data_IF_354326675491
#
_entry.id   IF_354326675491
#
_cell.length_a   1.000
_cell.length_b   1.000
_cell.length_c   1.000
_cell.angle_alpha   90.00
_cell.angle_beta   90.00
_cell.angle_gamma   90.00
#
_symmetry.space_group_name_H-M   'P 1'
#
loop_
_entity.id
_entity.type
_entity.pdbx_description
1 polymer ?
#
# COMPACT_ATOMS: atom_id res chain seq x y z
N UNK A 1 -28.45 7.82 -36.56
CA UNK A 1 -29.08 6.61 -35.84
C UNK A 1 -28.72 5.25 -35.52
N UNK A 2 -27.82 5.06 -34.44
CA UNK A 2 -27.26 3.86 -33.68
C UNK A 2 -28.98 3.27 -33.00
N UNK A 3 -28.76 2.21 -33.61
CA UNK A 3 -30.15 1.47 -32.61
C UNK A 3 -29.25 0.41 -32.24
N UNK A 4 -28.93 -0.11 -31.12
CA UNK A 4 -28.82 -1.39 -30.18
C UNK A 4 -29.95 -2.42 -30.09
N UNK A 5 -29.47 -3.38 -30.85
CA UNK A 5 -30.65 -4.65 -30.75
C UNK A 5 -31.00 -5.35 -29.09
N UNK A 6 -31.42 -5.41 -28.25
CA UNK A 6 -31.19 -6.29 -27.20
C UNK A 6 -32.51 -7.47 -27.58
N UNK A 7 -31.86 -8.61 -27.54
CA UNK A 7 -32.50 -9.66 -27.65
C UNK A 7 -32.47 -10.51 -26.33
N UNK A 8 -33.25 -10.83 -25.59
CA UNK A 8 -33.39 -11.80 -24.34
C UNK A 8 -33.90 -13.09 -24.81
N UNK A 9 -33.17 -13.72 -26.05
CA UNK A 9 -33.98 -15.13 -26.37
C UNK A 9 -34.87 -15.43 -27.19
N UNK A 10 -35.91 -14.53 -26.79
CA UNK A 10 -37.53 -14.78 -27.29
C UNK A 10 -37.97 -13.47 -27.64
N UNK A 11 -38.01 -12.51 -27.39
CA UNK A 11 -38.42 -11.10 -28.19
C UNK A 11 -37.36 -10.10 -28.30
N UNK A 12 -37.10 -9.63 -29.45
CA UNK A 12 -36.06 -8.51 -30.63
C UNK A 12 -36.71 -7.01 -29.84
N UNK A 13 -36.21 -6.75 -28.88
CA UNK A 13 -36.58 -5.10 -28.21
C UNK A 13 -35.48 -4.04 -29.58
N UNK A 14 -35.59 -2.95 -29.77
CA UNK A 14 -34.70 -2.07 -30.35
C UNK A 14 -35.39 -0.72 -29.59
N UNK A 15 -34.24 -0.70 -28.72
CA UNK A 15 -34.75 0.79 -27.72
C UNK A 15 -34.26 2.03 -28.70
N UNK A 16 -34.39 3.14 -28.95
CA UNK A 16 -34.33 4.42 -29.06
C UNK A 16 -33.00 4.51 -28.09
N UNK A 17 -32.31 5.15 -28.79
CA UNK A 17 -31.31 5.44 -28.19
C UNK A 17 -31.37 7.32 -27.75
N UNK A 18 -31.84 7.55 -26.60
CA UNK A 18 -32.19 8.83 -26.52
C UNK A 18 -30.97 10.03 -25.96
N UNK A 19 -29.71 9.63 -25.54
CA UNK A 19 -28.47 9.77 -25.38
C UNK A 19 -27.58 8.62 -24.69
N UNK A 20 -26.36 9.49 -25.49
CA UNK A 20 -24.98 8.57 -24.35
C UNK A 20 -24.23 9.62 -23.67
N UNK A 21 -23.84 9.13 -22.58
CA UNK A 21 -22.91 9.77 -21.32
C UNK A 21 -21.93 9.19 -21.54
N UNK A 22 -20.99 10.79 -20.62
CA UNK A 22 -19.39 9.70 -20.63
C UNK A 22 -18.99 8.67 -19.64
N UNK A 23 -18.37 8.15 -19.96
CA UNK A 23 -18.42 6.52 -19.24
C UNK A 23 -17.72 7.19 -17.71
N UNK A 24 -18.29 6.22 -16.83
CA UNK A 24 -18.27 6.47 -15.20
C UNK A 24 -18.38 4.89 -14.38
N UNK A 25 -17.53 5.19 -13.03
CA UNK A 25 -17.51 3.54 -12.68
C UNK A 25 -18.41 3.51 -11.30
N UNK A 26 -18.94 2.18 -12.17
CA UNK A 26 -20.71 2.08 -11.03
C UNK A 26 -20.41 0.30 -10.58
N UNK A 27 -19.25 0.09 -10.73
CA UNK A 27 -18.86 -1.34 -10.39
C UNK A 27 -17.46 -0.84 -9.33
N UNK A 28 -17.20 -2.14 -8.92
CA UNK A 28 -15.67 -2.12 -8.18
C UNK A 28 -14.87 -1.37 -9.40
N UNK A 29 -13.51 -0.82 -8.90
CA UNK A 29 -12.35 -0.06 -9.27
C UNK A 29 -11.51 -1.49 -10.43
N UNK A 30 -12.10 -2.44 -9.92
CA UNK A 30 -10.89 -4.14 -10.05
C UNK A 30 -12.22 -4.19 -11.57
N UNK A 31 -13.09 -3.60 -11.62
CA UNK A 31 -13.87 -4.32 -12.97
C UNK A 31 -14.01 -2.88 -14.29
N UNK A 32 -13.91 -3.39 -15.55
CA UNK A 32 -14.01 -2.32 -16.80
C UNK A 32 -15.22 -1.74 -16.55
N UNK A 33 -15.53 -0.74 -17.00
CA UNK A 33 -16.04 0.09 -17.05
C UNK A 33 -17.15 -0.62 -18.49
N UNK A 34 -17.85 -1.52 -18.04
CA UNK A 34 -18.67 -2.73 -18.75
C UNK A 34 -20.27 -1.63 -19.35
N UNK A 35 -20.22 -1.99 -20.79
CA UNK A 35 -21.63 -1.46 -21.18
C UNK A 35 -22.45 -1.22 -20.44
N UNK A 36 -22.98 -0.12 -20.01
CA UNK A 36 -24.31 0.17 -19.18
C UNK A 36 -25.59 0.25 -19.59
N UNK A 37 -26.67 0.45 -19.71
CA UNK A 37 -27.84 0.44 -20.56
C UNK A 37 -28.55 0.92 -19.80
N UNK A 38 -29.17 2.42 -19.27
CA UNK A 38 -30.45 2.78 -18.62
C UNK A 38 -31.28 2.97 -19.30
N UNK A 39 -32.03 1.95 -18.87
CA UNK A 39 -34.16 1.76 -19.52
C UNK A 39 -34.88 2.21 -18.42
N UNK A 40 -35.51 2.59 -19.06
CA UNK A 40 -36.69 2.95 -17.71
C UNK A 40 -37.93 1.58 -18.41
N UNK A 41 -38.11 0.96 -17.21
CA UNK A 41 -39.14 -0.08 -17.32
C UNK A 41 -40.15 0.08 -16.35
N UNK A 42 -41.04 1.01 -16.65
CA UNK A 42 -42.14 0.98 -15.70
C UNK A 42 -43.19 0.15 -14.15
N UNK A 43 -42.48 -1.05 -14.44
CA UNK A 43 -42.93 -1.92 -13.74
C UNK A 43 -41.63 -2.66 -12.64
N UNK A 44 -40.27 -2.57 -12.59
CA UNK A 44 -39.11 -3.15 -12.42
C UNK A 44 -38.47 -1.72 -11.25
N UNK A 45 -39.35 -1.04 -10.50
CA UNK A 45 -38.39 -0.36 -10.12
C UNK A 45 -38.61 -0.90 -8.54
N UNK A 46 -37.40 -1.46 -8.02
CA UNK A 46 -36.87 -2.23 -6.73
C UNK A 46 -36.82 -1.15 -5.98
N UNK A 47 -35.41 -0.43 -6.16
CA UNK A 47 -34.76 0.74 -5.15
C UNK A 47 -35.02 1.98 -5.98
N UNK A 48 -35.33 3.43 -5.06
CA UNK A 48 -35.31 4.55 -5.44
C UNK A 48 -33.98 4.95 -4.87
N UNK A 49 -32.81 5.73 -5.76
CA UNK A 49 -31.96 6.57 -5.54
C UNK A 49 -32.54 7.86 -4.79
N UNK A 50 -32.46 8.66 -4.01
CA UNK A 50 -32.38 10.14 -3.74
C UNK A 50 -31.18 10.78 -3.36
N UNK A 51 -31.30 11.93 -3.60
CA UNK A 51 -29.86 12.72 -3.39
C UNK A 51 -30.21 13.59 -2.35
N UNK A 52 -30.09 13.47 -1.22
CA UNK A 52 -30.09 14.34 0.24
C UNK A 52 -28.93 15.55 0.04
N UNK A 53 -29.18 16.24 0.93
CA UNK A 53 -28.37 17.56 1.53
C UNK A 53 -27.80 16.91 3.00
N UNK A 54 -26.56 17.50 3.17
CA UNK A 54 -25.75 16.80 4.07
C UNK A 54 -26.17 17.36 5.05
N UNK A 55 -26.68 18.02 5.32
CA UNK A 55 -27.40 18.61 6.78
C UNK A 55 -28.36 18.08 7.57
N UNK A 56 -29.04 17.55 8.82
CA UNK A 56 -30.27 17.00 9.46
C UNK A 56 -30.02 15.63 8.99
N UNK A 57 -29.03 15.03 8.32
CA UNK A 57 -29.63 13.45 7.60
C UNK A 57 -30.42 12.52 8.85
N UNK A 58 -30.29 12.59 9.69
CA UNK A 58 -31.47 12.16 10.69
C UNK A 58 -33.03 12.16 10.76
N UNK A 59 -33.29 13.84 10.52
CA UNK A 59 -34.31 14.49 10.41
C UNK A 59 -34.85 14.13 8.59
N UNK A 60 -33.97 14.30 7.84
CA UNK A 60 -34.92 13.97 6.51
C UNK A 60 -34.91 12.73 6.35
N UNK A 61 -34.08 11.99 6.62
CA UNK A 61 -34.48 10.13 7.13
C UNK A 61 -35.58 9.58 7.04
N UNK A 62 -36.35 11.14 8.33
CA UNK A 62 -37.36 10.31 9.44
C UNK A 62 -38.13 10.41 8.16
N UNK A 63 -38.32 12.08 7.60
CA UNK A 63 -39.18 12.51 6.37
C UNK A 63 -39.64 11.60 5.58
N UNK A 64 -38.43 10.99 4.89
CA UNK A 64 -38.41 10.26 4.05
C UNK A 64 -39.32 9.04 4.19
N UNK A 65 -38.81 8.53 5.69
CA UNK A 65 -39.52 7.13 6.32
C UNK A 65 -41.15 7.05 5.94
N UNK A 66 -41.27 8.52 6.90
CA UNK A 66 -42.66 8.70 6.66
C UNK A 66 -43.64 8.69 5.19
N UNK A 67 -42.86 9.67 4.17
CA UNK A 67 -43.25 9.11 3.35
C UNK A 67 -43.66 7.94 2.82
N UNK A 68 -42.88 7.60 2.79
CA UNK A 68 -42.83 6.39 2.17
C UNK A 68 -43.41 4.82 2.67
N UNK A 69 -44.03 4.70 4.15
CA UNK A 69 -44.60 4.34 4.83
C UNK A 69 -45.90 4.59 4.47
N UNK A 70 -46.56 5.58 3.78
CA UNK A 70 -47.55 6.24 3.60
C UNK A 70 -48.33 5.85 2.33
N UNK A 71 -47.43 5.24 1.41
CA UNK A 71 -47.67 5.26 -0.08
C UNK A 71 -47.28 3.77 -0.22
N UNK A 72 -46.17 3.47 0.35
CA UNK A 72 -45.93 1.46 0.72
C UNK A 72 -46.12 1.09 1.93
N UNK A 73 -46.98 0.75 2.69
CA UNK A 73 -47.40 0.14 3.80
C UNK A 73 -47.07 -1.48 4.06
N UNK A 74 -46.81 -1.73 3.35
CA UNK A 74 -46.55 -3.47 3.06
C UNK A 74 -45.30 -3.58 3.01
N UNK A 75 -44.37 -2.65 2.39
CA UNK A 75 -42.92 -2.49 1.89
C UNK A 75 -42.30 -1.68 3.36
N UNK A 76 -41.09 -2.92 4.29
CA UNK A 76 -40.22 -2.01 5.44
C UNK A 76 -39.04 -0.94 4.55
N UNK A 77 -38.89 -0.33 5.09
CA UNK A 77 -38.12 1.19 4.81
C UNK A 77 -36.58 0.07 4.46
N UNK A 78 -35.86 -0.14 4.07
CA UNK A 78 -34.84 -0.56 4.03
C UNK A 78 -34.03 0.66 3.26
N UNK A 79 -32.92 1.02 3.42
CA UNK A 79 -31.86 2.53 2.95
C UNK A 79 -30.77 1.37 3.20
N UNK A 80 -29.68 1.95 1.90
CA UNK A 80 -28.37 2.51 2.11
C UNK A 80 -27.48 3.37 2.15
N UNK A 81 -26.52 3.88 2.59
CA UNK A 81 -26.02 5.27 1.62
C UNK A 81 -24.90 4.59 0.93
N UNK A 82 -25.05 5.46 -0.18
CA UNK A 82 -23.77 5.11 -1.24
C UNK A 82 -22.35 5.19 -0.86
N UNK A 83 -22.04 5.90 -0.05
CA UNK A 83 -20.98 6.11 0.64
C UNK A 83 -20.47 4.98 1.42
N UNK A 84 -21.40 4.68 2.24
CA UNK A 84 -21.15 2.93 2.93
C UNK A 84 -21.02 2.01 1.94
N UNK A 85 -21.54 2.37 1.29
CA UNK A 85 -21.49 0.72 -0.03
C UNK A 85 -20.09 0.76 -0.67
N UNK A 86 -19.94 1.86 -1.43
CA UNK A 86 -18.60 2.12 -1.55
C UNK A 86 -17.19 2.08 -0.58
N UNK A 87 -17.23 2.40 0.26
CA UNK A 87 -16.38 1.75 1.46
C UNK A 87 -16.43 0.61 1.62
N UNK A 88 -17.61 -0.29 2.10
CA UNK A 88 -17.96 -1.88 2.39
C UNK A 88 -16.32 -2.29 0.74
N UNK A 89 -16.69 -1.65 -0.61
CA UNK A 89 -15.99 -2.37 -1.81
C UNK A 89 -14.29 -1.85 -1.51
N UNK A 90 -14.00 -1.26 -0.64
CA UNK A 90 -12.58 -0.72 -0.31
C UNK A 90 -11.47 -1.36 0.71
N UNK A 91 -12.60 -1.82 1.86
CA UNK A 91 -12.32 -2.62 2.79
C UNK A 91 -11.40 -3.84 2.61
N UNK A 92 -11.44 -4.48 1.43
CA UNK A 92 -10.77 -5.83 1.58
C UNK A 92 -9.36 -5.18 0.98
N UNK A 93 -9.20 -3.93 0.38
CA UNK A 93 -7.63 -3.57 -0.08
C UNK A 93 -6.86 -2.90 1.05
N UNK A 94 -7.84 -1.82 1.49
CA UNK A 94 -7.58 -1.56 2.94
C UNK A 94 -7.17 -2.35 3.92
N UNK A 95 -7.77 -3.58 3.86
CA UNK A 95 -7.18 -4.71 4.86
C UNK A 95 -5.72 -5.55 4.27
N UNK A 96 -5.73 -5.51 3.28
CA UNK A 96 -4.17 -6.39 2.19
C UNK A 96 -3.34 -5.19 3.01
N UNK A 97 -3.74 -4.04 2.66
CA UNK A 97 -2.72 -2.86 3.10
C UNK A 97 -2.04 -2.74 4.30
N UNK A 98 -2.75 -2.81 5.31
CA UNK A 98 -2.45 -3.27 6.33
C UNK A 98 -1.60 -4.34 7.02
N UNK A 99 -1.90 -5.63 6.86
CA UNK A 99 -1.87 -6.43 6.53
C UNK A 99 0.14 -6.64 6.04
N UNK A 100 0.32 -5.87 4.84
CA UNK A 100 1.39 -6.13 4.21
C UNK A 100 2.14 -4.61 4.70
N UNK A 101 1.82 -3.84 5.21
CA UNK A 101 3.16 -2.77 6.04
C UNK A 101 3.12 -3.44 7.35
N UNK A 102 2.41 -4.14 8.09
CA UNK A 102 2.35 -4.56 9.45
C UNK A 102 3.72 -5.75 9.20
N UNK A 103 3.91 -6.15 8.27
CA UNK A 103 4.70 -7.29 8.22
C UNK A 103 5.60 -6.41 7.56
N UNK A 104 5.94 -5.70 6.72
CA UNK A 104 6.83 -4.95 5.94
C UNK A 104 7.70 -4.31 7.66
N UNK A 105 7.34 -3.27 8.58
CA UNK A 105 7.81 -3.06 9.82
C UNK A 105 8.38 -4.11 10.21
N UNK A 106 8.07 -5.24 10.59
CA UNK A 106 8.30 -6.66 11.22
C UNK A 106 9.81 -6.79 10.40
N UNK A 107 9.90 -6.77 9.11
CA UNK A 107 10.62 -7.28 8.22
C UNK A 107 12.01 -6.51 8.23
N UNK A 108 11.49 -5.29 8.01
CA UNK A 108 12.74 -4.63 9.05
C UNK A 108 13.16 -4.61 10.05
N UNK A 109 12.57 -4.64 11.14
CA UNK A 109 13.30 -4.71 12.24
C UNK A 109 14.43 -6.05 12.24
N UNK A 110 13.62 -6.89 11.87
CA UNK A 110 14.56 -8.21 11.77
C UNK A 110 15.67 -8.32 10.95
N UNK A 111 15.22 -7.65 9.62
CA UNK A 111 16.83 -7.39 9.03
C UNK A 111 17.55 -6.42 9.84
N UNK A 112 17.15 -5.31 10.59
CA UNK A 112 17.98 -4.46 10.88
C UNK A 112 18.94 -5.51 12.61
N UNK A 113 18.23 -5.92 13.48
CA UNK A 113 18.48 -7.24 13.52
C UNK A 113 19.63 -8.15 13.34
N UNK A 114 19.27 -7.95 11.99
CA UNK A 114 20.79 -9.40 11.59
C UNK A 114 21.39 -8.61 11.51
N UNK A 115 21.66 -7.55 10.92
CA UNK A 115 22.68 -6.73 10.08
C UNK A 115 23.63 -5.75 11.26
N UNK A 116 22.72 -5.87 13.04
CA UNK A 116 23.28 -5.81 13.79
C UNK A 116 23.81 -6.77 14.54
N UNK A 117 23.66 -7.90 14.62
CA UNK A 117 24.30 -9.26 14.71
C UNK A 117 25.56 -9.51 14.22
N UNK A 118 25.78 -9.40 12.67
CA UNK A 118 26.86 -8.94 11.90
C UNK A 118 27.85 -8.20 12.01
N UNK A 119 27.17 -7.01 12.37
CA UNK A 119 28.43 -5.94 12.55
C UNK A 119 29.21 -5.99 13.64
N UNK A 120 28.15 -6.78 14.58
CA UNK A 120 28.93 -6.92 16.09
C UNK A 120 29.89 -7.99 16.20
N UNK A 121 29.65 -9.04 15.48
CA UNK A 121 30.39 -10.12 15.16
C UNK A 121 31.35 -9.79 14.19
N UNK A 122 31.44 -9.07 13.35
CA UNK A 122 32.78 -8.64 12.97
C UNK A 122 33.60 -7.88 13.42
N UNK A 123 33.11 -6.91 13.99
CA UNK A 123 33.80 -5.58 14.89
C UNK A 123 34.82 -6.69 16.10
N UNK A 124 34.23 -7.67 16.79
CA UNK A 124 34.65 -8.04 17.51
C UNK A 124 35.89 -9.00 17.18
N UNK A 125 35.82 -9.39 15.88
CA UNK A 125 36.73 -10.70 14.54
C UNK A 125 37.75 -9.50 14.41
N UNK A 126 37.42 -8.29 14.43
CA UNK A 126 38.48 -7.21 14.03
C UNK A 126 39.01 -6.60 15.24
N UNK A 127 38.77 -6.95 16.88
CA UNK A 127 39.10 -6.29 17.09
C UNK A 127 40.61 -5.96 18.00
N UNK A 128 40.93 -6.88 17.41
CA UNK A 128 43.00 -6.69 17.50
C UNK A 128 43.14 -5.82 16.27
N UNK A 129 42.84 -5.63 15.44
CA UNK A 129 43.27 -5.09 14.28
C UNK A 129 42.87 -3.42 14.88
N UNK A 130 41.53 -3.39 15.28
CA UNK A 130 40.98 -1.73 15.14
C UNK A 130 41.87 -1.44 16.54
N UNK A 131 42.07 -2.62 17.60
CA UNK A 131 42.99 -1.80 18.98
C UNK A 131 44.28 -1.16 18.45
N UNK A 132 45.05 -2.17 17.10
CA UNK A 132 46.52 -1.50 17.18
C UNK A 132 46.53 -0.36 16.43
N UNK A 133 45.22 -0.18 15.00
CA UNK A 133 45.00 1.31 14.42
C UNK A 133 44.87 2.38 15.21
N UNK A 134 44.23 1.98 16.75
CA UNK A 134 43.67 2.96 17.29
C UNK A 134 45.26 3.46 17.70
N UNK A 135 46.10 2.89 18.90
CA UNK A 135 46.88 3.09 19.43
C UNK A 135 48.27 3.95 18.08
N UNK A 136 47.98 3.12 16.90
CA UNK A 136 48.73 4.34 15.81
C UNK A 136 48.25 5.28 15.05
N UNK A 137 47.14 6.20 16.28
CA UNK A 137 46.61 7.16 15.87
C UNK A 137 45.53 7.36 14.77
N UNK A 138 45.26 6.44 14.20
CA UNK A 138 43.77 6.14 13.62
C UNK A 138 42.37 6.02 13.72
N UNK A 139 41.72 7.99 13.44
CA UNK A 139 40.22 8.02 13.99
C UNK A 139 39.20 7.10 13.76
N UNK A 140 38.71 7.11 14.79
CA UNK A 140 37.05 5.97 14.80
C UNK A 140 36.57 6.64 13.55
N UNK A 141 36.27 7.84 13.32
CA UNK A 141 35.42 8.10 11.96
C UNK A 141 35.97 6.71 10.76
N UNK A 142 37.67 6.90 10.47
CA UNK A 142 38.27 5.90 9.44
C UNK A 142 37.33 4.67 9.59
N UNK A 143 37.80 3.97 10.91
CA UNK A 143 36.78 2.70 11.46
C UNK A 143 35.86 2.43 10.87
N UNK A 144 34.91 3.69 11.42
CA UNK A 144 33.23 3.35 11.34
C UNK A 144 32.97 3.49 9.62
N UNK A 145 34.15 4.29 8.50
CA UNK A 145 33.70 4.89 7.21
C UNK A 145 33.83 3.15 6.59
N UNK A 146 35.15 2.38 6.71
CA UNK A 146 35.60 1.38 6.20
C UNK A 146 34.31 -0.07 6.63
N UNK A 147 34.04 0.01 7.84
CA UNK A 147 33.53 -1.10 8.33
C UNK A 147 31.74 -0.44 7.60
N UNK A 148 31.36 0.79 7.47
CA UNK A 148 30.11 0.92 7.07
C UNK A 148 29.93 1.01 5.08
N UNK A 149 31.00 0.91 4.72
CA UNK A 149 31.31 0.49 3.25
C UNK A 149 31.28 -0.52 3.24
N UNK A 150 31.66 -1.22 3.90
CA UNK A 150 31.51 -2.68 3.44
C UNK A 150 30.16 -3.48 3.39
N UNK A 151 29.34 -2.94 4.32
CA UNK A 151 28.19 -3.33 4.85
C UNK A 151 26.96 -2.84 3.75
N UNK A 152 27.51 -1.23 3.14
CA UNK A 152 26.85 -0.20 2.39
C UNK A 152 26.94 -1.27 1.04
N UNK A 153 27.61 -1.79 0.17
CA UNK A 153 28.00 -2.50 -0.79
C UNK A 153 27.12 -3.42 -0.62
N UNK A 154 26.78 -4.58 0.30
CA UNK A 154 25.43 -5.87 0.55
C UNK A 154 24.45 -4.79 0.39
N UNK A 155 24.05 -3.85 0.96
CA UNK A 155 22.48 -3.32 1.15
C UNK A 155 22.22 -2.67 -0.63
N UNK A 156 23.37 -2.15 -1.11
CA UNK A 156 23.37 -1.87 -2.56
C UNK A 156 23.19 -3.15 -3.41
N UNK A 157 23.84 -4.02 -3.17
CA UNK A 157 23.25 -5.36 -3.44
C UNK A 157 22.03 -5.85 -3.92
N UNK A 158 21.68 -5.87 -2.57
CA UNK A 158 20.38 -6.39 -2.19
C UNK A 158 19.54 -5.09 -2.91
N UNK A 159 19.43 -3.78 -2.67
CA UNK A 159 18.47 -2.93 -3.50
C UNK A 159 18.13 -3.29 -4.90
N UNK A 160 19.57 -3.70 -5.67
CA UNK A 160 19.77 -4.35 -6.94
C UNK A 160 18.67 -5.23 -7.59
N UNK A 161 18.80 -6.30 -6.54
CA UNK A 161 17.73 -7.61 -7.01
C UNK A 161 16.14 -6.99 -6.26
N UNK A 162 16.52 -6.57 -5.20
CA UNK A 162 14.58 -6.20 -4.98
C UNK A 162 14.01 -5.41 -5.88
N UNK A 163 14.64 -4.36 -6.48
CA UNK A 163 14.07 -3.48 -7.96
C UNK A 163 12.98 -4.24 -8.21
N UNK A 164 13.75 -5.10 -9.24
CA UNK A 164 13.58 -6.28 -10.27
C UNK A 164 12.05 -7.26 -9.70
N UNK A 165 12.61 -7.32 -8.39
CA UNK A 165 11.96 -8.80 -8.27
C UNK A 165 10.32 -7.82 -7.82
N UNK A 166 10.57 -6.45 -6.85
CA UNK A 166 9.54 -5.49 -6.69
C UNK A 166 8.16 -5.29 -8.05
N UNK A 167 9.28 -4.50 -8.72
CA UNK A 167 8.51 -4.30 -10.11
C UNK A 167 7.63 -5.54 -10.54
N UNK A 168 8.41 -6.92 -11.09
CA UNK A 168 7.30 -7.97 -11.49
C UNK A 168 6.24 -8.34 -10.51
N UNK A 169 6.31 -8.79 -9.39
CA UNK A 169 5.80 -8.26 -8.09
C UNK A 169 4.19 -7.48 -7.95
N UNK A 170 4.94 -6.32 -8.25
CA UNK A 170 3.95 -5.15 -8.28
C UNK A 170 2.92 -5.31 -9.86
N UNK A 171 4.09 -5.44 -11.00
CA UNK A 171 3.45 -5.08 -12.25
C UNK A 171 2.27 -6.59 -12.55
N UNK A 172 2.57 -8.16 -11.90
CA UNK A 172 1.97 -8.85 -11.85
C UNK A 172 0.39 -8.57 -11.43
N UNK A 173 0.64 -8.07 -9.74
CA UNK A 173 -0.65 -7.42 -9.25
C UNK A 173 -1.58 -6.24 -9.56
N UNK A 174 -0.67 -5.61 -10.49
CA UNK A 174 -1.58 -4.35 -11.41
C UNK A 174 -2.16 -4.81 -12.21
N UNK A 175 -1.96 -5.79 -12.73
CA UNK A 175 -2.66 -6.76 -14.32
C UNK A 175 -3.89 -6.77 -13.66
N UNK A 176 -4.33 -7.31 -12.41
CA UNK A 176 -5.62 -7.46 -12.42
C UNK A 176 -6.48 -6.37 -12.04
N UNK A 177 -5.93 -4.95 -12.57
CA UNK A 177 -6.51 -3.80 -12.06
C UNK A 177 -6.74 -3.02 -13.67
N UNK A 178 -7.94 -2.93 -14.13
CA UNK A 178 -8.37 -2.41 -15.38
C UNK A 178 -7.53 -0.79 -15.66
N UNK A 179 -8.05 0.29 -14.24
CA UNK A 179 -7.38 0.92 -14.16
C UNK A 179 -6.66 1.25 -13.35
N UNK A 180 -4.85 1.13 -13.71
CA UNK A 180 -3.57 0.91 -13.24
C UNK A 180 -2.99 2.38 -13.32
N UNK A 181 -2.32 2.28 -11.99
CA UNK A 181 -1.47 3.47 -11.68
C UNK A 181 0.29 3.38 -12.26
N UNK A 182 0.62 4.14 -13.00
CA UNK A 182 1.81 3.99 -13.25
C UNK A 182 2.75 3.88 -12.06
N UNK A 183 3.68 3.02 -12.73
CA UNK A 183 5.06 2.57 -11.05
C UNK A 183 5.88 3.73 -11.30
N UNK A 184 6.18 4.51 -10.57
CA UNK A 184 6.81 5.67 -10.66
C UNK A 184 8.24 4.98 -10.30
N UNK A 185 9.02 5.16 -10.66
CA UNK A 185 10.38 4.93 -10.47
C UNK A 185 11.47 5.81 -9.46
N UNK A 186 10.77 6.80 -9.24
CA UNK A 186 11.47 7.61 -8.20
C UNK A 186 10.95 6.68 -6.54
N UNK A 187 9.93 6.06 -6.61
CA UNK A 187 9.59 4.84 -5.55
C UNK A 187 10.74 4.00 -4.83
N UNK A 188 11.00 3.60 -5.87
CA UNK A 188 12.63 2.30 -5.83
C UNK A 188 13.60 3.41 -5.45
N UNK A 189 13.92 4.72 -5.80
CA UNK A 189 14.95 5.07 -5.38
C UNK A 189 14.82 5.78 -3.95
N UNK A 190 13.64 6.34 -2.95
CA UNK A 190 13.48 7.13 -2.08
C UNK A 190 13.32 5.47 -1.22
N UNK A 191 12.72 4.50 -1.92
CA UNK A 191 12.91 3.56 -0.52
C UNK A 191 13.92 2.72 -0.58
N UNK A 192 15.15 2.51 -1.38
CA UNK A 192 16.50 2.34 -1.67
C UNK A 192 17.33 3.62 -0.54
N UNK A 193 17.39 4.53 -0.66
CA UNK A 193 17.14 6.13 0.22
C UNK A 193 17.56 5.73 1.59
N UNK A 194 15.89 5.34 1.89
CA UNK A 194 15.56 4.91 3.46
C UNK A 194 16.27 3.53 3.70
N UNK A 195 16.04 2.62 3.21
CA UNK A 195 17.06 1.67 3.42
C UNK A 195 18.42 1.38 4.04
N UNK A 196 19.12 2.60 2.87
CA UNK A 196 20.82 3.08 2.67
C UNK A 196 20.57 3.80 4.23
N UNK A 197 19.51 4.94 4.53
CA UNK A 197 19.71 5.59 5.98
C UNK A 197 19.57 4.80 7.09
N UNK A 198 18.67 3.71 7.40
CA UNK A 198 18.62 2.86 8.04
C UNK A 198 19.82 2.24 8.22
N UNK A 199 20.66 1.71 7.32
CA UNK A 199 21.83 0.78 7.63
C UNK A 199 22.83 1.82 7.99
N UNK A 200 23.11 2.49 7.57
CA UNK A 200 23.56 3.54 8.19
C UNK A 200 24.15 4.21 9.48
N UNK A 201 22.92 4.22 9.84
CA UNK A 201 22.49 4.62 11.49
C UNK A 201 22.62 3.44 12.49
N UNK A 202 21.87 2.20 11.78
CA UNK A 202 22.14 1.13 12.54
C UNK A 202 23.86 0.44 12.82
N UNK A 203 24.35 0.49 11.49
CA UNK A 203 26.10 0.40 11.41
C UNK A 203 27.00 1.35 12.45
N UNK A 204 26.63 2.51 11.98
CA UNK A 204 27.66 3.58 12.55
C UNK A 204 27.00 4.01 14.13
N UNK A 205 25.83 3.69 14.87
CA UNK A 205 25.62 3.44 16.08
C UNK A 205 26.34 2.60 16.71
N UNK A 206 26.37 1.34 16.30
CA UNK A 206 27.06 -0.08 16.41
C UNK A 206 28.61 0.02 16.32
N UNK A 207 29.41 0.33 15.21
CA UNK A 207 30.52 0.61 15.54
C UNK A 207 31.11 1.67 16.57
N UNK A 208 30.51 2.75 16.54
CA UNK A 208 30.61 3.60 17.67
C UNK A 208 30.73 3.29 18.67
N UNK A 209 29.82 2.87 19.42
CA UNK A 209 29.65 1.95 20.20
C UNK A 209 30.76 1.11 21.21
N UNK A 210 30.83 0.16 20.21
CA UNK A 210 31.92 -0.83 20.10
C UNK A 210 33.64 -0.05 20.25
N UNK A 211 34.12 0.61 19.58
CA UNK A 211 34.87 1.16 19.28
C UNK A 211 34.95 2.66 20.54
N UNK A 212 34.01 2.87 20.75
CA UNK A 212 34.26 3.87 22.22
C UNK A 212 33.97 3.24 23.55
N UNK A 213 33.98 1.95 23.68
CA UNK A 213 34.07 0.67 25.07
C UNK A 213 35.52 1.21 24.83
N UNK A 214 36.09 1.06 26.54
CA UNK A 214 38.11 1.31 27.13
C UNK A 214 38.95 0.34 26.70
N UNK A 215 39.96 0.01 25.66
CA UNK A 215 40.25 -0.90 25.33
C UNK A 215 40.94 -1.43 26.26
N UNK A 216 41.56 -1.13 27.54
CA UNK A 216 41.91 -1.39 28.61
C UNK A 216 41.49 -2.62 29.58
N UNK A 217 40.13 -2.66 29.43
CA UNK A 217 39.62 -3.69 29.73
C UNK A 217 39.78 -4.54 28.96
N UNK A 218 39.89 -4.70 27.30
CA UNK A 218 40.17 -6.04 26.11
C UNK A 218 41.33 -6.52 26.65
N UNK A 219 42.44 -6.05 27.06
CA UNK A 219 43.78 -6.28 27.38
C UNK A 219 44.16 -7.29 28.56
N UNK A 220 43.02 -7.23 29.39
CA UNK A 220 43.16 -8.14 30.72
C UNK A 220 42.40 -9.20 31.11
N UNK A 221 41.92 -9.57 29.81
CA UNK A 221 41.29 -11.33 29.39
C UNK A 221 41.89 -12.03 28.72
N UNK A 222 43.04 -11.86 28.83
CA UNK A 222 43.79 -13.16 29.02
C UNK A 222 44.86 -13.59 29.98
#
# INVERSE_FOLDING_TARGET
>A
NYTIGLSDGIKRFSPEIVGVIQDFHFNSLHEEVSPLLFMYWSFLFQEVSIKVSPINIPETMKEIQQVWEKFYPAHPFNYSFLDEDVDKMYKAEEKSFRVISTFSILAIIIACMGLLGLTFYTTEQRRKEIGVRKILGASILNIIQKISAEFLKLVLIANLIAWPVSYLLINKWLASFPYKVGINILVFFTAGAIALGISLITIGFTVFRSAASNPIESIRYE
#
